data_IF_552198622613
#
_entry.id   IF_552198622613
#
_cell.length_a   1.000
_cell.length_b   1.000
_cell.length_c   1.000
_cell.angle_alpha   90.00
_cell.angle_beta   90.00
_cell.angle_gamma   90.00
#
_symmetry.space_group_name_H-M   'P 1'
#
loop_
_entity.id
_entity.type
_entity.pdbx_description
1 polymer ?
#
# COMPACT_ATOMS: atom_id res chain seq x y z
N UNK A 1 49.73 -9.29 23.26
CA UNK A 1 50.01 -7.70 23.32
C UNK A 1 51.54 -7.64 24.25
N UNK A 2 52.20 -6.77 23.34
CA UNK A 2 53.72 -7.15 23.14
C UNK A 2 53.88 -5.19 24.00
N UNK A 3 54.05 -5.17 25.28
CA UNK A 3 54.30 -3.37 25.85
C UNK A 3 55.83 -3.20 25.43
N UNK A 4 55.55 -2.44 24.41
CA UNK A 4 56.56 -1.73 23.48
C UNK A 4 57.82 -0.60 24.55
N UNK A 5 57.56 -0.32 25.67
CA UNK A 5 57.89 0.47 26.93
C UNK A 5 58.55 -0.03 27.87
N UNK A 6 58.54 -1.32 27.98
CA UNK A 6 59.37 -1.71 28.79
C UNK A 6 61.02 -1.84 28.51
N UNK A 7 61.92 -0.92 29.18
CA UNK A 7 63.48 -1.44 29.09
C UNK A 7 63.71 -0.30 28.40
N UNK A 8 63.63 1.25 28.69
CA UNK A 8 64.62 1.96 28.46
C UNK A 8 65.01 2.41 29.92
N UNK A 9 66.00 2.14 30.60
CA UNK A 9 66.44 2.69 31.94
C UNK A 9 66.72 4.65 31.85
N UNK A 10 66.12 4.94 33.06
CA UNK A 10 66.16 6.80 32.95
C UNK A 10 67.50 6.95 33.20
N UNK A 11 68.87 5.95 33.20
CA UNK A 11 70.33 6.24 33.65
C UNK A 11 70.87 7.22 33.00
N UNK A 12 70.22 7.64 31.78
CA UNK A 12 71.61 8.13 31.13
C UNK A 12 70.60 9.82 30.60
N UNK A 13 70.92 11.01 31.89
CA UNK A 13 71.02 11.89 31.57
C UNK A 13 72.34 12.51 31.11
N UNK A 14 72.33 12.66 29.95
CA UNK A 14 73.17 14.11 29.39
C UNK A 14 73.15 14.24 28.05
N UNK A 15 73.06 14.78 27.50
CA UNK A 15 73.01 14.98 25.75
C UNK A 15 71.61 15.44 24.92
N UNK A 16 71.09 16.35 24.90
CA UNK A 16 70.25 17.45 24.31
C UNK A 16 70.57 17.10 22.70
N UNK A 17 70.22 15.72 22.30
CA UNK A 17 69.74 15.55 20.93
C UNK A 17 68.63 14.93 21.04
N UNK A 18 67.63 16.03 20.20
CA UNK A 18 66.54 16.09 19.81
C UNK A 18 66.07 14.75 19.35
N UNK A 19 65.14 14.43 19.79
CA UNK A 19 64.17 12.85 19.42
C UNK A 19 64.40 13.06 17.84
N UNK A 20 64.56 14.09 17.05
CA UNK A 20 63.90 14.27 15.68
C UNK A 20 65.06 14.72 14.98
N UNK A 21 65.82 13.58 13.93
CA UNK A 21 66.81 14.11 13.16
C UNK A 21 66.49 15.44 12.87
N UNK A 22 67.42 16.83 13.28
CA UNK A 22 66.91 18.03 12.29
C UNK A 22 66.88 17.92 10.58
N UNK A 23 67.14 16.92 10.03
CA UNK A 23 66.92 16.98 8.98
C UNK A 23 65.34 16.69 8.26
N UNK A 24 64.64 16.26 9.19
CA UNK A 24 63.02 16.04 9.31
C UNK A 24 62.84 17.40 9.93
N UNK A 25 62.98 18.18 11.01
CA UNK A 25 62.60 19.06 11.33
C UNK A 25 61.95 21.05 10.54
N UNK A 26 63.96 20.71 9.49
CA UNK A 26 63.53 21.39 7.75
C UNK A 26 62.92 21.36 7.09
N UNK A 27 62.16 19.77 7.04
CA UNK A 27 61.49 19.71 6.08
C UNK A 27 60.11 20.37 5.91
N UNK A 28 59.70 21.61 4.75
CA UNK A 28 58.85 22.22 4.62
C UNK A 28 57.33 21.39 4.93
N UNK A 29 56.89 20.31 4.84
CA UNK A 29 56.34 19.03 4.18
C UNK A 29 56.09 18.32 5.93
N UNK A 30 56.89 18.93 7.33
CA UNK A 30 56.72 17.85 8.49
C UNK A 30 56.58 18.86 9.51
N UNK A 31 54.87 19.50 9.96
CA UNK A 31 54.73 20.27 11.13
C UNK A 31 54.50 19.68 12.57
N UNK A 32 55.41 19.98 13.57
CA UNK A 32 55.30 19.50 14.48
C UNK A 32 54.30 20.35 15.67
N UNK A 33 53.49 19.77 16.35
CA UNK A 33 52.08 20.53 17.04
C UNK A 33 52.28 19.54 18.12
N UNK A 34 52.47 20.42 19.27
CA UNK A 34 51.89 20.22 20.66
C UNK A 34 50.23 19.76 21.01
N UNK A 35 49.69 18.93 21.51
CA UNK A 35 48.68 18.25 22.01
C UNK A 35 48.49 19.04 23.14
N UNK A 36 46.85 19.50 23.35
CA UNK A 36 46.85 19.96 24.42
C UNK A 36 46.91 18.89 25.61
N UNK A 37 47.09 17.13 25.52
CA UNK A 37 47.91 16.40 26.57
C UNK A 37 49.48 16.16 26.40
N UNK A 38 49.65 17.06 25.89
CA UNK A 38 51.27 17.32 26.28
C UNK A 38 52.35 16.96 25.23
N UNK A 39 51.96 15.82 24.28
CA UNK A 39 52.58 14.82 22.85
C UNK A 39 52.74 16.17 22.08
N UNK A 40 53.91 15.17 21.32
CA UNK A 40 54.28 16.10 20.34
C UNK A 40 53.56 15.29 18.81
N UNK A 41 52.87 15.47 18.09
CA UNK A 41 52.86 14.79 16.67
C UNK A 41 53.58 15.42 15.86
N UNK A 42 53.72 14.56 15.05
CA UNK A 42 54.81 15.10 13.50
C UNK A 42 53.87 14.79 12.44
N UNK A 43 53.10 15.81 12.17
CA UNK A 43 52.50 15.55 10.89
C UNK A 43 52.96 16.09 9.82
N UNK A 44 52.63 15.23 8.24
CA UNK A 44 52.97 15.68 7.15
C UNK A 44 51.98 16.68 6.63
N UNK A 45 52.54 17.82 6.34
CA UNK A 45 51.19 18.80 6.06
C UNK A 45 50.70 18.10 5.05
N UNK A 46 51.23 17.70 3.81
CA UNK A 46 50.38 17.84 2.55
C UNK A 46 49.60 16.28 2.84
N UNK A 47 50.01 15.46 3.84
CA UNK A 47 49.06 14.56 4.30
C UNK A 47 47.57 14.68 5.10
N UNK A 48 47.91 15.50 6.01
CA UNK A 48 47.08 15.87 6.59
C UNK A 48 45.80 16.86 6.13
N UNK A 49 46.48 17.37 5.31
CA UNK A 49 45.35 18.86 4.39
C UNK A 49 44.71 18.01 3.28
N UNK A 50 45.43 16.59 2.92
CA UNK A 50 44.67 15.79 1.77
C UNK A 50 43.60 15.15 2.47
N UNK A 51 44.55 14.53 4.27
CA UNK A 51 43.03 13.88 4.60
C UNK A 51 42.04 14.26 4.94
N UNK A 52 42.36 15.95 5.30
CA UNK A 52 41.03 16.84 5.71
C UNK A 52 40.26 16.98 4.03
N UNK A 53 40.81 17.27 3.42
CA UNK A 53 40.22 17.62 1.97
C UNK A 53 39.07 16.40 2.05
N UNK A 54 39.65 15.24 2.18
CA UNK A 54 38.73 14.40 1.68
C UNK A 54 37.77 13.63 2.79
N UNK A 55 38.33 14.37 4.12
CA UNK A 55 36.97 13.81 5.30
C UNK A 55 35.99 14.80 4.87
N UNK A 56 36.60 16.32 4.48
CA UNK A 56 35.01 17.53 4.78
C UNK A 56 34.42 17.44 3.10
N UNK A 57 35.16 16.37 2.11
CA UNK A 57 34.10 16.16 1.04
C UNK A 57 33.34 14.77 1.02
N UNK A 58 33.51 13.38 2.52
CA UNK A 58 32.65 13.05 2.35
C UNK A 58 31.38 13.30 3.27
N UNK A 59 32.10 14.04 4.62
CA UNK A 59 31.30 15.04 5.77
C UNK A 59 30.29 15.85 4.89
N UNK A 60 30.46 16.83 4.07
CA UNK A 60 29.47 17.37 3.01
C UNK A 60 29.02 16.45 2.08
N UNK A 61 29.10 14.82 1.66
CA UNK A 61 28.40 14.16 0.65
C UNK A 61 26.91 13.63 2.04
N UNK A 62 27.59 13.11 3.10
CA UNK A 62 26.90 12.27 3.83
C UNK A 62 26.02 13.27 4.83
N UNK A 63 26.53 14.82 4.98
CA UNK A 63 25.60 15.79 5.32
C UNK A 63 24.35 16.50 4.31
N UNK A 64 24.67 16.14 3.08
CA UNK A 64 23.62 16.37 2.04
C UNK A 64 22.81 14.98 2.02
N UNK A 65 23.30 13.89 2.05
CA UNK A 65 22.59 13.17 2.28
C UNK A 65 21.35 12.77 3.50
N UNK A 66 21.57 12.68 4.12
CA UNK A 66 20.55 13.34 5.40
C UNK A 66 20.14 14.09 5.59
N UNK A 67 20.74 15.67 5.01
CA UNK A 67 19.73 16.34 4.87
C UNK A 67 18.37 16.15 3.75
N UNK A 68 18.84 15.42 2.62
CA UNK A 68 18.18 14.84 1.57
C UNK A 68 17.33 14.36 1.85
N UNK A 69 17.20 13.33 2.66
CA UNK A 69 16.39 12.50 3.71
C UNK A 69 15.42 12.57 4.51
N UNK A 70 15.99 13.55 5.51
CA UNK A 70 15.33 14.55 6.31
C UNK A 70 14.11 15.46 5.57
N UNK A 71 14.49 16.34 4.77
CA UNK A 71 13.82 16.57 3.57
C UNK A 71 12.97 15.76 2.80
N UNK A 72 12.89 14.70 2.58
CA UNK A 72 11.82 13.33 1.97
C UNK A 72 11.33 13.07 3.04
N UNK A 73 11.59 12.51 4.23
CA UNK A 73 10.50 12.57 5.32
C UNK A 73 9.65 13.92 5.65
N UNK A 74 9.86 14.68 5.86
CA UNK A 74 9.23 15.45 5.69
C UNK A 74 7.83 15.76 5.08
N UNK A 75 8.43 16.32 3.77
CA UNK A 75 7.36 16.04 2.50
C UNK A 75 6.52 15.41 2.42
N UNK A 76 7.27 13.90 2.84
CA UNK A 76 6.02 13.14 3.22
C UNK A 76 5.44 12.66 4.19
N UNK A 77 5.48 13.63 5.57
CA UNK A 77 4.38 14.19 6.20
C UNK A 77 3.73 15.08 5.59
N UNK A 78 4.35 15.98 5.54
CA UNK A 78 3.10 16.75 4.91
C UNK A 78 2.46 16.22 3.69
N UNK A 79 2.37 15.52 3.32
CA UNK A 79 1.58 14.69 1.90
C UNK A 79 0.53 14.07 2.89
N UNK A 80 0.86 12.98 3.58
CA UNK A 80 0.12 12.12 4.89
C UNK A 80 -0.82 13.33 5.31
N UNK A 81 -0.48 14.32 5.67
CA UNK A 81 -1.50 15.07 6.70
C UNK A 81 -2.43 16.01 5.27
N UNK A 82 -1.69 16.20 4.25
CA UNK A 82 -2.66 16.89 3.35
C UNK A 82 -3.74 15.92 3.12
N UNK A 83 -3.29 14.54 2.89
CA UNK A 83 -4.11 13.47 2.61
C UNK A 83 -5.43 13.38 3.56
N UNK A 84 -5.02 13.35 5.26
CA UNK A 84 -5.83 12.82 5.72
C UNK A 84 -6.70 13.98 6.45
N UNK A 85 -6.21 15.33 6.27
CA UNK A 85 -6.97 16.53 6.15
C UNK A 85 -8.06 17.24 5.17
N UNK A 86 -7.76 16.80 4.13
CA UNK A 86 -8.58 16.36 2.59
C UNK A 86 -9.61 15.13 3.04
N UNK A 87 -9.38 14.37 3.43
CA UNK A 87 -9.97 12.70 3.23
C UNK A 87 -11.13 13.21 4.93
N UNK A 88 -10.70 13.45 5.89
CA UNK A 88 -11.37 13.93 6.95
C UNK A 88 -12.46 15.27 6.39
N UNK A 89 -12.11 16.41 5.86
CA UNK A 89 -13.03 17.73 5.06
C UNK A 89 -13.88 17.09 4.03
N UNK A 90 -13.53 16.21 3.46
CA UNK A 90 -14.89 16.11 1.96
C UNK A 90 -14.96 14.34 2.03
N UNK A 91 -14.57 13.22 2.74
CA UNK A 91 -14.46 12.03 2.86
C UNK A 91 -15.74 11.55 4.32
N UNK A 92 -15.07 12.14 5.35
CA UNK A 92 -14.90 11.33 6.46
C UNK A 92 -16.07 12.75 7.22
N UNK A 93 -17.31 13.52 6.47
CA UNK A 93 -17.17 14.51 7.50
C UNK A 93 -18.42 14.61 7.95
N UNK A 94 -19.06 13.64 8.08
CA UNK A 94 -19.97 12.69 9.15
C UNK A 94 -19.48 11.67 10.24
N UNK A 95 -19.72 12.71 11.66
CA UNK A 95 -19.50 12.15 12.40
C UNK A 95 -19.88 11.30 12.89
N UNK A 96 -21.15 10.86 12.89
CA UNK A 96 -22.08 9.69 13.09
C UNK A 96 -21.72 8.53 12.24
N UNK A 97 -21.65 8.94 11.53
CA UNK A 97 -21.41 7.45 10.14
C UNK A 97 -19.84 7.11 11.00
N UNK A 98 -18.53 7.99 10.79
CA UNK A 98 -17.46 7.62 11.45
C UNK A 98 -17.41 7.06 12.61
N UNK A 99 -17.87 7.32 13.79
CA UNK A 99 -18.14 7.08 15.24
C UNK A 99 -18.73 5.49 15.00
N UNK A 100 -19.54 5.57 13.90
CA UNK A 100 -20.69 4.28 14.90
C UNK A 100 -20.33 3.01 13.52
N UNK A 101 -20.02 3.38 11.97
CA UNK A 101 -20.66 2.68 11.19
C UNK A 101 -19.41 2.67 10.19
N UNK A 102 -18.70 3.37 10.14
CA UNK A 102 -17.44 3.56 9.07
C UNK A 102 -16.67 2.25 9.44
N UNK A 103 -15.81 2.36 10.80
CA UNK A 103 -14.99 1.09 10.62
C UNK A 103 -15.65 -0.15 10.62
N UNK A 104 -16.90 -0.82 11.09
CA UNK A 104 -17.78 -1.47 11.71
C UNK A 104 -18.17 -2.45 9.96
N UNK A 105 -18.28 -1.59 9.34
CA UNK A 105 -18.90 -1.48 8.05
C UNK A 105 -17.95 -1.79 6.84
N UNK A 106 -16.50 -0.59 7.09
CA UNK A 106 -15.17 -1.28 6.50
C UNK A 106 -14.83 -2.94 6.88
N UNK A 107 -15.28 -3.43 8.12
CA UNK A 107 -15.13 -4.67 8.17
C UNK A 107 -15.62 -5.33 7.46
N UNK A 108 -17.09 -5.48 7.64
CA UNK A 108 -17.60 -5.83 7.17
C UNK A 108 -17.80 -6.03 5.85
N UNK A 109 -17.37 -4.88 4.76
CA UNK A 109 -17.08 -4.76 3.33
C UNK A 109 -16.15 -5.25 3.03
N UNK A 110 -15.03 -5.75 3.61
CA UNK A 110 -13.98 -6.95 3.70
C UNK A 110 -14.29 -8.43 3.48
N UNK A 111 -15.12 -8.66 4.59
CA UNK A 111 -16.23 -9.75 4.68
C UNK A 111 -16.50 -10.11 3.06
N UNK A 112 -17.27 -9.06 3.13
CA UNK A 112 -18.29 -9.18 1.78
C UNK A 112 -17.29 -9.32 0.34
N UNK A 113 -16.04 -8.67 0.30
CA UNK A 113 -15.27 -8.97 -0.54
C UNK A 113 -14.51 -10.28 -0.76
N UNK A 114 -13.95 -10.92 0.29
CA UNK A 114 -13.71 -12.25 1.08
C UNK A 114 -14.82 -12.94 0.53
N UNK A 115 -16.02 -12.64 0.76
CA UNK A 115 -17.08 -13.91 0.53
C UNK A 115 -17.28 -13.81 -0.98
N UNK A 116 -17.40 -13.04 -1.80
CA UNK A 116 -17.15 -12.16 -3.08
C UNK A 116 -16.45 -12.93 -3.93
N UNK A 117 -14.90 -13.09 -3.08
CA UNK A 117 -13.95 -14.40 -3.78
C UNK A 117 -14.25 -15.73 -3.95
N UNK A 118 -14.34 -16.16 -2.64
CA UNK A 118 -15.19 -17.40 -2.32
C UNK A 118 -15.75 -17.77 -3.20
N UNK A 119 -16.80 -16.45 -3.52
CA UNK A 119 -18.54 -17.45 -4.66
C UNK A 119 -17.99 -17.78 -6.30
N UNK A 120 -16.77 -16.51 -6.59
CA UNK A 120 -16.39 -16.60 -7.94
C UNK A 120 -15.36 -17.87 -8.43
N UNK A 121 -15.03 -18.89 -6.94
CA UNK A 121 -13.97 -19.59 -7.07
C UNK A 121 -14.65 -20.78 -7.94
N UNK A 122 -14.55 -21.61 -8.79
CA UNK A 122 -14.75 -22.64 -9.41
C UNK A 122 -14.52 -23.81 -9.02
N UNK A 123 -13.78 -24.13 -7.85
CA UNK A 123 -13.53 -24.85 -7.45
C UNK A 123 -14.93 -25.00 -6.39
N UNK A 124 -15.45 -23.74 -5.92
CA UNK A 124 -16.76 -24.05 -4.98
C UNK A 124 -17.82 -24.28 -5.24
N UNK A 125 -17.57 -24.14 -6.43
CA UNK A 125 -19.07 -24.58 -7.01
C UNK A 125 -19.35 -26.17 -7.69
N UNK A 126 -18.30 -26.68 -7.69
CA UNK A 126 -18.06 -28.32 -7.84
C UNK A 126 -17.40 -28.72 -9.01
N UNK A 127 -16.97 -27.10 -9.87
CA UNK A 127 -16.59 -27.74 -11.36
C UNK A 127 -14.82 -28.26 -11.10
N UNK A 128 -14.43 -28.74 -10.02
CA UNK A 128 -13.18 -30.25 -9.58
C UNK A 128 -14.21 -31.85 -10.41
N UNK A 129 -15.48 -31.78 -9.78
CA UNK A 129 -16.38 -32.97 -10.17
C UNK A 129 -16.23 -33.42 -11.48
N UNK A 130 -15.54 -32.98 -12.46
CA UNK A 130 -15.35 -33.18 -13.75
C UNK A 130 -15.84 -34.68 -14.12
N UNK A 131 -15.36 -35.74 -13.30
CA UNK A 131 -15.76 -37.46 -13.49
C UNK A 131 -17.43 -37.67 -13.50
N UNK A 132 -18.18 -36.60 -12.43
CA UNK A 132 -19.50 -36.90 -12.67
C UNK A 132 -20.37 -35.75 -13.19
N UNK A 133 -20.45 -35.54 -14.89
CA UNK A 133 -21.42 -34.75 -15.48
C UNK A 133 -22.01 -33.86 -14.68
N UNK A 134 -21.52 -32.92 -14.28
CA UNK A 134 -21.80 -31.43 -13.60
C UNK A 134 -22.56 -30.55 -14.78
N UNK A 135 -23.60 -30.42 -15.03
CA UNK A 135 -24.33 -29.70 -15.48
C UNK A 135 -24.30 -28.50 -15.02
N UNK A 136 -23.54 -27.39 -15.75
CA UNK A 136 -22.84 -26.72 -15.20
C UNK A 136 -23.75 -25.44 -14.78
N UNK A 137 -24.45 -25.05 -13.70
CA UNK A 137 -25.88 -23.77 -13.75
C UNK A 137 -25.04 -22.38 -14.20
N UNK A 138 -26.32 -22.27 -15.01
CA UNK A 138 -25.88 -20.56 -15.68
C UNK A 138 -25.63 -19.70 -14.19
N UNK A 139 -25.76 -19.63 -13.10
CA UNK A 139 -25.16 -18.89 -11.78
C UNK A 139 -23.89 -19.11 -11.61
N UNK A 140 -23.70 -20.21 -11.67
CA UNK A 140 -22.17 -20.49 -11.76
C UNK A 140 -21.35 -20.00 -12.87
N UNK A 141 -21.79 -20.12 -14.19
CA UNK A 141 -21.09 -19.86 -15.44
C UNK A 141 -21.21 -17.83 -14.96
N UNK A 142 -21.97 -17.39 -14.64
CA UNK A 142 -22.02 -16.02 -14.66
C UNK A 142 -21.32 -15.85 -13.41
N UNK A 143 -21.04 -16.35 -12.17
CA UNK A 143 -20.75 -15.96 -11.24
C UNK A 143 -19.00 -16.10 -11.05
N UNK A 144 -18.73 -17.18 -12.01
CA UNK A 144 -17.46 -17.63 -12.40
C UNK A 144 -16.89 -17.34 -13.79
N UNK A 145 -17.26 -16.35 -14.34
CA UNK A 145 -16.99 -15.73 -15.51
C UNK A 145 -15.54 -14.81 -15.62
N UNK A 146 -14.83 -14.94 -16.26
CA UNK A 146 -13.33 -13.89 -15.61
C UNK A 146 -13.74 -12.29 -15.29
N UNK A 147 -14.90 -11.67 -16.17
CA UNK A 147 -14.95 -9.87 -15.41
C UNK A 147 -15.80 -10.27 -14.17
N UNK A 148 -16.61 -11.50 -13.89
CA UNK A 148 -17.47 -11.54 -12.43
C UNK A 148 -15.97 -11.93 -11.20
N UNK A 149 -15.22 -12.22 -11.88
CA UNK A 149 -14.09 -12.82 -10.92
C UNK A 149 -13.29 -11.66 -10.13
N UNK A 150 -13.29 -10.30 -11.29
CA UNK A 150 -12.80 -8.92 -10.84
C UNK A 150 -13.90 -7.77 -10.45
N UNK A 151 -14.63 -8.35 -10.87
CA UNK A 151 -16.17 -7.42 -10.28
C UNK A 151 -16.31 -7.80 -9.10
N UNK A 152 -16.89 -8.81 -9.02
CA UNK A 152 -18.11 -9.53 -7.89
C UNK A 152 -17.16 -9.04 -6.81
N UNK A 153 -15.89 -9.30 -5.95
CA UNK A 153 -15.45 -9.46 -4.92
C UNK A 153 -15.74 -7.77 -4.56
N UNK A 154 -15.32 -6.86 -5.80
CA UNK A 154 -15.50 -5.46 -4.97
C UNK A 154 -16.51 -4.42 -5.26
N UNK A 155 -17.85 -5.01 -6.11
CA UNK A 155 -18.83 -4.92 -6.17
C UNK A 155 -19.70 -5.29 -4.80
N UNK A 156 -19.52 -6.15 -4.22
CA UNK A 156 -19.80 -6.89 -3.07
C UNK A 156 -19.26 -5.51 -1.82
N UNK A 157 -18.02 -5.75 -1.69
CA UNK A 157 -17.82 -4.94 -0.66
C UNK A 157 -18.28 -3.38 -0.71
N UNK A 158 -18.16 -2.60 -2.19
CA UNK A 158 -18.52 -1.76 -2.24
C UNK A 158 -20.02 -0.84 -1.89
N UNK A 159 -20.86 -1.91 -2.53
CA UNK A 159 -22.36 -2.00 -1.97
C UNK A 159 -22.25 -2.39 -0.21
N UNK A 160 -21.58 -3.19 0.26
CA UNK A 160 -21.81 -3.21 2.09
C UNK A 160 -21.51 -2.35 2.35
N UNK A 161 -20.61 -1.61 2.12
CA UNK A 161 -19.79 -0.49 2.71
C UNK A 161 -20.66 1.02 2.29
N UNK A 162 -21.52 1.33 1.18
CA UNK A 162 -23.02 1.88 0.73
C UNK A 162 -23.74 1.89 1.69
N UNK A 163 -24.30 0.19 2.12
CA UNK A 163 -25.47 -0.11 3.06
C UNK A 163 -25.16 0.26 4.51
N UNK A 164 -24.31 0.47 5.05
CA UNK A 164 -23.44 0.72 6.28
C UNK A 164 -22.85 2.25 6.81
N UNK A 165 -22.07 2.89 5.47
CA UNK A 165 -22.15 4.34 5.38
C UNK A 165 -22.37 5.27 4.00
N UNK A 166 -23.64 5.03 3.84
CA UNK A 166 -24.16 5.71 2.76
C UNK A 166 -23.42 7.10 2.35
N UNK A 167 -23.62 8.02 3.76
CA UNK A 167 -23.11 9.52 3.09
C UNK A 167 -21.96 9.59 2.60
N UNK A 168 -20.77 8.91 3.65
CA UNK A 168 -19.47 8.48 3.42
C UNK A 168 -19.15 8.09 2.43
N UNK A 169 -19.45 7.01 1.39
CA UNK A 169 -19.75 5.90 0.25
C UNK A 169 -19.85 7.14 -0.71
N UNK A 170 -21.17 8.17 -0.34
CA UNK A 170 -21.17 9.25 -1.81
C UNK A 170 -20.37 10.53 -1.82
N UNK A 171 -19.72 10.84 -0.15
CA UNK A 171 -18.75 11.81 -0.39
C UNK A 171 -17.22 11.11 -0.93
N UNK A 172 -17.08 9.54 -0.66
CA UNK A 172 -16.04 9.17 -1.83
C UNK A 172 -16.67 9.34 -3.20
N UNK A 173 -17.56 9.04 -4.00
CA UNK A 173 -17.64 9.14 -4.74
C UNK A 173 -17.59 10.10 -5.20
N UNK A 174 -18.49 11.40 -4.95
CA UNK A 174 -17.73 12.95 -5.47
C UNK A 174 -16.67 13.34 -5.50
N UNK A 175 -16.01 13.33 -4.19
CA UNK A 175 -14.38 13.59 -4.23
C UNK A 175 -14.00 12.89 -5.39
N UNK A 176 -14.12 11.77 -5.52
CA UNK A 176 -13.37 10.95 -6.78
C UNK A 176 -13.77 11.78 -8.46
N UNK A 177 -15.24 12.08 -8.15
CA UNK A 177 -15.45 12.64 -9.67
C UNK A 177 -15.34 13.93 -9.47
N UNK A 178 -15.46 14.57 -8.74
CA UNK A 178 -14.78 15.84 -8.96
C UNK A 178 -13.12 16.38 -8.64
N UNK A 179 -12.63 15.40 -8.12
CA UNK A 179 -11.46 16.09 -7.74
C UNK A 179 -10.06 14.79 -8.65
N UNK A 180 -10.49 13.89 -9.11
CA UNK A 180 -9.39 12.77 -9.90
C UNK A 180 -9.64 12.85 -11.08
N UNK A 181 -11.05 12.83 -11.30
CA UNK A 181 -11.65 12.63 -12.98
C UNK A 181 -11.88 13.55 -13.78
N UNK A 182 -11.92 13.43 -14.89
CA UNK A 182 -11.88 14.75 -16.02
C UNK A 182 -13.35 15.00 -16.03
N UNK A 183 -13.80 16.04 -15.80
CA UNK A 183 -15.43 16.24 -15.85
C UNK A 183 -16.54 15.63 -16.77
N UNK A 184 -15.78 15.67 -18.00
CA UNK A 184 -16.13 14.67 -19.42
C UNK A 184 -16.82 13.38 -19.45
N UNK A 185 -15.29 12.51 -18.63
CA UNK A 185 -15.46 11.16 -18.29
C UNK A 185 -16.63 11.19 -17.35
N UNK A 186 -16.85 11.98 -16.55
CA UNK A 186 -17.98 11.83 -15.09
C UNK A 186 -19.40 11.70 -15.83
N UNK A 187 -19.36 12.75 -17.14
CA UNK A 187 -20.43 13.36 -17.44
C UNK A 187 -20.94 12.23 -18.54
N UNK A 188 -19.96 11.06 -19.20
CA UNK A 188 -20.36 10.14 -20.34
C UNK A 188 -20.64 9.51 -19.31
N UNK A 189 -20.12 8.59 -18.06
CA UNK A 189 -20.45 7.84 -17.35
C UNK A 189 -22.09 8.02 -16.93
N UNK A 190 -22.14 9.01 -15.96
CA UNK A 190 -23.85 9.94 -15.99
C UNK A 190 -24.46 8.91 -16.63
N UNK A 191 -24.29 9.82 -17.78
CA UNK A 191 -25.26 9.42 -19.16
C UNK A 191 -25.36 7.74 -19.47
N UNK A 192 -24.42 7.34 -19.56
CA UNK A 192 -24.36 5.47 -19.81
C UNK A 192 -25.25 4.51 -18.73
N UNK A 193 -24.82 5.64 -17.28
CA UNK A 193 -25.47 4.70 -15.80
C UNK A 193 -26.99 5.05 -15.78
N UNK A 194 -27.35 6.31 -16.13
CA UNK A 194 -29.14 6.48 -16.54
C UNK A 194 -29.40 5.84 -17.95
N UNK A 195 -29.02 5.59 -18.79
CA UNK A 195 -29.18 4.85 -20.20
C UNK A 195 -29.24 3.04 -19.21
N UNK A 196 -28.43 2.75 -19.08
CA UNK A 196 -28.41 1.01 -18.32
C UNK A 196 -29.52 1.33 -17.17
N UNK A 197 -29.63 1.94 -16.22
CA UNK A 197 -30.39 1.46 -15.05
C UNK A 197 -31.73 1.78 -15.61
N UNK A 198 -31.99 3.07 -16.00
CA UNK A 198 -33.48 3.91 -16.47
C UNK A 198 -34.18 3.16 -17.39
N UNK A 199 -33.24 3.23 -18.39
CA UNK A 199 -33.65 2.80 -19.43
C UNK A 199 -34.17 1.51 -19.87
N UNK A 200 -32.85 0.48 -19.36
CA UNK A 200 -32.50 -0.80 -19.55
C UNK A 200 -33.47 -1.36 -18.07
N UNK A 201 -33.22 -1.31 -17.21
CA UNK A 201 -33.54 -2.07 -15.73
C UNK A 201 -34.82 -2.28 -15.46
N UNK A 202 -34.93 -0.22 -15.18
CA UNK A 202 -36.41 0.38 -14.43
C UNK A 202 -37.36 -0.48 -15.90
N UNK A 203 -37.33 0.15 -17.08
CA UNK A 203 -38.43 -0.09 -17.76
C UNK A 203 -38.51 -1.71 -17.65
N UNK A 204 -37.66 -2.40 -18.06
CA UNK A 204 -37.90 -3.96 -18.35
C UNK A 204 -37.96 -4.88 -16.62
N UNK A 205 -38.16 -4.12 -15.97
CA UNK A 205 -38.30 -4.57 -14.74
C UNK A 205 -39.43 -5.60 -14.22
N UNK A 206 -40.34 -5.09 -14.75
CA UNK A 206 -41.64 -5.61 -14.40
C UNK A 206 -41.74 -7.01 -15.39
N UNK A 207 -41.33 -6.85 -16.69
CA UNK A 207 -41.82 -8.07 -17.60
C UNK A 207 -40.87 -9.32 -17.29
N UNK A 208 -39.32 -8.50 -16.49
CA UNK A 208 -38.39 -9.64 -15.85
C UNK A 208 -38.79 -10.33 -15.33
N UNK A 209 -39.50 -9.35 -14.27
CA UNK A 209 -40.32 -9.94 -12.57
C UNK A 209 -41.31 -11.07 -13.22
N UNK A 210 -42.23 -11.20 -14.25
CA UNK A 210 -42.99 -11.61 -14.71
C UNK A 210 -42.32 -12.89 -14.98
N UNK A 211 -41.55 -12.92 -16.13
CA UNK A 211 -40.77 -13.84 -16.87
C UNK A 211 -40.02 -14.86 -16.06
N UNK A 212 -39.36 -14.66 -14.25
CA UNK A 212 -38.97 -15.23 -13.43
C UNK A 212 -39.82 -15.94 -12.64
N UNK A 213 -41.20 -15.08 -12.51
CA UNK A 213 -42.16 -15.56 -11.47
C UNK A 213 -42.66 -16.92 -13.12
N UNK A 214 -43.10 -16.94 -14.08
CA UNK A 214 -43.68 -17.82 -14.98
C UNK A 214 -42.50 -19.00 -15.33
N UNK A 215 -41.38 -18.84 -15.45
CA UNK A 215 -40.06 -20.00 -15.06
C UNK A 215 -40.06 -20.80 -13.72
N UNK A 216 -40.18 -19.97 -12.81
CA UNK A 216 -40.31 -20.46 -11.66
C UNK A 216 -41.28 -21.21 -11.45
N UNK A 217 -42.99 -20.73 -11.70
CA UNK A 217 -43.81 -21.89 -11.32
C UNK A 217 -43.86 -23.10 -12.21
N UNK A 218 -43.32 -22.70 -13.63
CA UNK A 218 -43.14 -23.81 -15.11
C UNK A 218 -42.21 -24.97 -14.17
N UNK A 219 -41.22 -24.79 -13.55
CA UNK A 219 -40.09 -25.38 -12.95
C UNK A 219 -40.40 -26.44 -11.56
N UNK A 220 -41.62 -25.10 -10.72
CA UNK A 220 -42.01 -26.45 -10.01
C UNK A 220 -43.57 -26.89 -10.07
N UNK A 221 -43.67 -26.47 -10.96
CA UNK A 221 -44.77 -27.92 -11.39
C UNK A 221 -43.78 -28.79 -12.40
N UNK A 222 -43.16 -28.78 -13.12
CA UNK A 222 -42.51 -30.17 -13.71
C UNK A 222 -41.28 -30.64 -12.91
N UNK A 223 -41.16 -30.46 -11.45
CA UNK A 223 -40.04 -31.09 -10.46
C UNK A 223 -41.30 -31.87 -9.60
N UNK A 224 -42.73 -31.40 -9.53
CA UNK A 224 -43.91 -32.17 -9.16
C UNK A 224 -44.12 -33.03 -10.06
N UNK A 225 -44.37 -32.91 -11.40
CA UNK A 225 -45.12 -34.19 -12.17
C UNK A 225 -43.51 -34.85 -11.91
N UNK A 226 -42.60 -34.73 -12.18
CA UNK A 226 -41.28 -35.97 -11.93
C UNK A 226 -41.80 -36.83 -10.68
N UNK A 227 -41.83 -35.88 -9.19
CA UNK A 227 -41.97 -36.74 -8.01
C UNK A 227 -43.11 -37.52 -8.32
N UNK A 228 -44.36 -36.98 -8.91
CA UNK A 228 -45.38 -38.11 -9.50
C UNK A 228 -45.13 -39.40 -9.97
N UNK A 229 -44.66 -39.25 -11.13
CA UNK A 229 -43.97 -40.29 -11.74
C UNK A 229 -43.05 -41.26 -11.30
N UNK A 230 -42.52 -40.77 -10.27
CA UNK A 230 -41.50 -41.56 -9.41
C UNK A 230 -42.16 -42.24 -8.74
N UNK A 231 -42.90 -42.01 -8.01
CA UNK A 231 -43.76 -42.35 -7.06
C UNK A 231 -44.71 -43.48 -7.06
N UNK A 232 -44.81 -43.13 -8.77
CA UNK A 232 -46.03 -44.61 -9.68
C UNK A 232 -45.32 -45.33 -9.76
N UNK A 233 -43.83 -44.89 -10.34
CA UNK A 233 -43.19 -46.46 -10.56
C UNK A 233 -42.74 -47.28 -8.99
N UNK A 234 -42.54 -47.09 -7.95
CA UNK A 234 -42.15 -47.28 -7.03
C UNK A 234 -43.08 -48.19 -6.42
#
# INVERSE_FOLDING_TARGET
MVNFYDDVDESKSHGEFPLIPVVLQNSSELSVRTIPTGNEIIESVHLTKWLRKYRNALASQLDRYEKGWQSKIANFRLQVQHVINYSRKNIFNVDSENKHTVVPGSLIALGAFFAGSIAVNRSNWGAKRLIFGHKSSILEKLCTSLPSRILLPWVLAAATFKYWAPQTSQNLVNATENDLLPADFVKSYHNTWKRIYEEGYVAKKCDLKRQIDQTLQKNIRYAREQLYEKLEQA
#
